data_IF_981134722350
#
_entry.id   IF_981134722350
#
_cell.length_a   1.000
_cell.length_b   1.000
_cell.length_c   1.000
_cell.angle_alpha   90.00
_cell.angle_beta   90.00
_cell.angle_gamma   90.00
#
_symmetry.space_group_name_H-M   'P 1'
#
loop_
_entity.id
_entity.type
_entity.pdbx_description
1 polymer ?
#
# COMPACT_ATOMS: atom_id res chain seq x y z
N UNK A 1 -3.62 -15.84 12.80
CA UNK A 1 -2.07 -15.89 12.32
C UNK A 1 -1.34 -17.05 12.58
N UNK A 2 -0.28 -16.84 13.85
CA UNK A 2 0.38 -17.42 14.88
C UNK A 2 0.07 -18.75 14.82
N UNK A 3 -1.28 -19.03 15.71
CA UNK A 3 -2.24 -20.35 15.75
C UNK A 3 -2.65 -21.17 14.94
N UNK A 4 -2.42 -20.65 13.81
CA UNK A 4 -3.17 -21.61 12.64
C UNK A 4 -1.27 -21.87 11.67
N UNK A 5 -0.43 -21.11 11.78
CA UNK A 5 0.27 -21.51 11.16
C UNK A 5 1.34 -22.81 12.08
N UNK A 6 1.18 -22.78 13.68
CA UNK A 6 1.27 -23.74 14.73
C UNK A 6 0.62 -25.13 14.52
N UNK A 7 -0.67 -24.78 14.20
CA UNK A 7 -1.43 -25.87 13.58
C UNK A 7 -1.45 -26.73 12.57
N UNK A 8 -0.75 -25.69 11.47
CA UNK A 8 -0.08 -26.77 10.02
C UNK A 8 1.57 -27.19 10.21
N UNK A 9 2.34 -27.14 11.94
CA UNK A 9 3.10 -27.72 12.01
C UNK A 9 4.80 -27.21 11.50
N UNK A 10 4.37 -25.77 11.78
CA UNK A 10 5.25 -24.96 11.46
C UNK A 10 5.84 -24.25 13.33
N UNK A 11 7.23 -24.39 13.26
CA UNK A 11 7.65 -23.77 14.70
C UNK A 11 7.94 -22.39 14.32
N UNK A 12 7.11 -21.51 15.13
CA UNK A 12 6.92 -20.23 14.80
C UNK A 12 7.47 -19.28 16.18
N UNK A 13 8.05 -18.01 16.00
CA UNK A 13 8.74 -16.89 16.74
C UNK A 13 7.98 -15.66 16.37
N UNK A 14 6.83 -15.36 16.97
CA UNK A 14 6.51 -14.08 16.53
C UNK A 14 7.87 -12.92 16.95
N UNK A 15 7.58 -11.92 16.18
CA UNK A 15 8.78 -10.75 16.39
C UNK A 15 8.26 -9.52 15.86
N UNK A 16 8.20 -8.67 17.29
CA UNK A 16 8.00 -7.02 16.64
C UNK A 16 8.99 -6.25 16.50
N UNK A 17 8.85 -5.36 15.30
CA UNK A 17 9.30 -4.81 14.59
C UNK A 17 9.02 -3.35 15.04
N UNK A 18 9.90 -2.72 15.77
CA UNK A 18 8.98 -1.06 15.62
C UNK A 18 9.88 -0.29 15.16
N UNK A 19 11.50 0.02 15.86
CA UNK A 19 11.68 1.18 15.30
C UNK A 19 13.57 0.89 15.21
N UNK A 20 13.90 -0.50 15.35
CA UNK A 20 15.00 -1.17 15.58
C UNK A 20 15.38 -2.21 14.81
N UNK A 21 16.26 -2.35 13.72
CA UNK A 21 16.56 -3.43 12.80
C UNK A 21 17.16 -4.68 13.50
N UNK A 22 18.26 -4.19 14.77
CA UNK A 22 18.58 -5.38 15.59
C UNK A 22 17.88 -6.11 16.06
N UNK A 23 16.63 -6.41 16.29
CA UNK A 23 15.50 -7.53 16.68
C UNK A 23 15.68 -8.65 15.87
N UNK A 24 15.89 -8.13 14.28
CA UNK A 24 15.77 -9.11 13.16
C UNK A 24 16.89 -9.92 13.19
N UNK A 25 17.82 -8.99 12.92
CA UNK A 25 19.19 -9.29 13.45
C UNK A 25 19.34 -10.81 14.38
N UNK A 26 19.57 -10.58 14.94
CA UNK A 26 19.87 -10.78 16.52
C UNK A 26 18.17 -12.30 16.54
N UNK A 27 17.56 -12.22 15.82
CA UNK A 27 16.09 -13.35 15.66
C UNK A 27 16.84 -14.33 14.40
N UNK A 28 17.41 -13.57 13.44
CA UNK A 28 17.85 -14.51 11.98
C UNK A 28 19.60 -15.57 12.78
N UNK A 29 19.88 -14.71 13.65
CA UNK A 29 21.53 -14.68 13.28
C UNK A 29 21.44 -16.46 15.28
N UNK A 30 20.34 -16.03 16.05
CA UNK A 30 20.41 -16.66 16.96
C UNK A 30 19.39 -18.03 16.64
N UNK A 31 18.21 -18.12 16.35
CA UNK A 31 17.43 -18.94 15.72
C UNK A 31 17.10 -19.52 14.36
N UNK A 32 17.70 -18.83 13.21
CA UNK A 32 17.94 -19.41 12.08
C UNK A 32 16.90 -19.41 11.16
N UNK A 33 15.57 -18.87 10.97
CA UNK A 33 14.44 -18.82 10.48
C UNK A 33 14.08 -19.55 8.93
N UNK A 34 13.78 -20.40 8.86
CA UNK A 34 13.67 -20.81 7.03
C UNK A 34 13.21 -19.60 6.31
N UNK A 35 12.34 -18.81 6.72
CA UNK A 35 11.66 -17.88 6.31
C UNK A 35 10.77 -16.89 7.16
N UNK A 36 11.14 -15.92 6.33
CA UNK A 36 10.27 -14.44 7.76
C UNK A 36 8.93 -14.19 6.68
N UNK A 37 8.19 -14.58 7.85
CA UNK A 37 6.32 -14.48 7.52
C UNK A 37 6.00 -13.28 8.15
N UNK A 38 6.11 -12.00 7.03
CA UNK A 38 6.44 -10.87 6.68
C UNK A 38 4.76 -10.32 6.83
N UNK A 39 4.32 -9.36 8.26
CA UNK A 39 3.17 -9.02 8.54
C UNK A 39 3.71 -7.59 8.60
N UNK A 40 4.96 -6.79 8.34
CA UNK A 40 4.81 -5.41 8.42
C UNK A 40 4.46 -4.71 7.52
N UNK A 41 3.59 -3.68 8.64
CA UNK A 41 2.78 -2.73 8.05
C UNK A 41 3.70 -1.14 8.11
N UNK A 42 4.21 -0.97 8.63
CA UNK A 42 5.12 0.20 9.06
C UNK A 42 6.53 0.64 10.00
N UNK A 43 7.55 0.93 9.45
CA UNK A 43 8.63 1.00 10.77
C UNK A 43 8.82 2.35 10.72
N UNK A 44 9.40 2.60 12.18
CA UNK A 44 9.45 3.85 12.95
C UNK A 44 7.97 4.71 13.01
N UNK A 45 6.75 4.14 13.35
CA UNK A 45 5.45 4.82 12.68
C UNK A 45 5.16 5.37 11.37
N UNK A 46 5.84 4.88 10.77
CA UNK A 46 6.05 5.30 8.93
C UNK A 46 6.07 4.07 8.28
N UNK A 47 4.68 4.20 7.48
CA UNK A 47 4.25 3.26 6.39
C UNK A 47 5.69 2.80 5.08
N UNK A 48 6.09 4.05 4.80
CA UNK A 48 6.54 4.12 3.67
C UNK A 48 8.39 3.45 3.74
N UNK A 49 8.17 3.09 5.42
CA UNK A 49 9.45 2.57 5.67
C UNK A 49 9.54 0.81 5.82
N UNK A 50 8.50 0.72 5.54
CA UNK A 50 7.95 -1.10 5.60
C UNK A 50 9.29 -1.62 4.56
N UNK A 51 9.15 -1.31 2.98
CA UNK A 51 9.92 -1.54 2.12
C UNK A 51 11.13 -1.80 2.14
N UNK A 52 11.97 -0.97 3.41
CA UNK A 52 13.28 -0.81 3.82
C UNK A 52 13.87 -2.03 4.66
N UNK A 53 12.74 -2.62 5.55
CA UNK A 53 12.81 -3.73 6.29
C UNK A 53 12.88 -4.84 5.74
N UNK A 54 11.70 -4.87 4.53
CA UNK A 54 11.95 -6.05 3.54
C UNK A 54 13.37 -6.18 2.66
N UNK A 55 13.98 -5.08 2.38
CA UNK A 55 15.24 -4.51 1.51
C UNK A 55 16.40 -5.45 2.41
N UNK A 56 16.48 -4.67 4.29
CA UNK A 56 17.07 -5.47 5.11
C UNK A 56 17.12 -7.03 5.38
N UNK A 57 15.83 -7.45 4.89
CA UNK A 57 15.80 -9.30 4.95
C UNK A 57 16.10 -9.67 3.52
N UNK A 58 16.48 -9.15 2.47
CA UNK A 58 17.36 -9.41 1.58
C UNK A 58 18.96 -9.60 1.44
N UNK A 59 19.00 -8.19 2.08
CA UNK A 59 20.99 -8.10 2.81
C UNK A 59 21.27 -9.23 3.33
N UNK A 60 19.92 -9.49 4.39
CA UNK A 60 20.27 -10.87 5.20
C UNK A 60 20.45 -12.34 4.49
N UNK A 61 19.86 -12.15 3.32
CA UNK A 61 19.29 -13.57 2.85
C UNK A 61 18.21 -14.06 3.33
N UNK A 62 17.32 -13.82 3.44
CA UNK A 62 16.11 -14.92 4.59
C UNK A 62 15.31 -14.95 3.12
N UNK A 63 14.82 -15.35 3.32
CA UNK A 63 13.80 -15.46 2.44
C UNK A 63 11.93 -15.40 2.80
N UNK A 64 11.05 -14.45 2.26
CA UNK A 64 10.10 -13.47 3.11
C UNK A 64 8.92 -13.99 2.64
N UNK A 65 7.78 -13.62 3.24
CA UNK A 65 6.05 -13.15 2.21
C UNK A 65 6.04 -12.38 1.54
N UNK A 66 5.24 -11.83 0.69
CA UNK A 66 5.16 -10.69 0.19
C UNK A 66 6.00 -10.36 -0.83
N UNK A 67 5.46 -8.87 -1.12
CA UNK A 67 6.67 -8.17 -2.23
C UNK A 67 7.68 -8.06 -1.89
N UNK A 68 8.59 -7.98 -2.73
CA UNK A 68 10.24 -7.55 -3.14
C UNK A 68 9.46 -6.21 -2.82
N UNK A 69 11.11 -4.85 -2.44
CA UNK A 69 11.49 -3.73 -2.04
C UNK A 69 10.88 -2.84 -3.21
N UNK A 70 11.00 -3.06 -4.17
CA UNK A 70 10.49 -3.03 -5.76
C UNK A 70 8.38 -2.81 -5.46
N UNK A 71 7.94 -3.74 -5.44
CA UNK A 71 7.37 -4.05 -5.45
C UNK A 71 6.07 -3.13 -4.28
N UNK A 72 6.27 -3.11 -3.36
CA UNK A 72 6.35 -2.41 -2.11
C UNK A 72 5.75 -0.53 -2.20
N UNK A 73 6.86 -0.41 -3.23
CA UNK A 73 7.53 0.77 -3.35
C UNK A 73 6.29 1.31 -4.49
N UNK A 74 6.38 0.60 -5.50
CA UNK A 74 5.89 0.67 -6.39
C UNK A 74 3.96 0.94 -6.24
N UNK A 75 3.66 0.14 -5.04
CA UNK A 75 2.23 -0.46 -5.08
C UNK A 75 2.00 1.21 -3.80
N UNK A 76 2.69 1.21 -3.24
CA UNK A 76 2.50 2.22 -2.22
C UNK A 76 2.76 3.70 -2.71
N UNK A 77 3.11 4.09 -3.79
CA UNK A 77 2.85 4.97 -4.87
C UNK A 77 1.27 5.04 -5.67
N UNK A 78 0.17 5.24 -5.34
CA UNK A 78 -0.79 5.18 -6.05
C UNK A 78 -0.24 6.06 -7.86
N UNK A 79 0.01 7.16 -7.64
CA UNK A 79 -0.03 7.87 -8.95
C UNK A 79 1.11 6.99 -9.50
N UNK A 80 2.30 6.63 -9.34
CA UNK A 80 2.88 6.00 -9.95
C UNK A 80 2.74 4.58 -10.60
N UNK A 81 2.08 3.60 -9.65
CA UNK A 81 1.09 2.38 -10.05
C UNK A 81 0.28 2.89 -11.35
N UNK A 82 -0.52 4.14 -11.59
CA UNK A 82 -0.97 4.51 -12.45
C UNK A 82 -0.17 4.69 -13.73
N UNK A 83 1.14 4.91 -13.51
CA UNK A 83 1.90 5.64 -14.71
C UNK A 83 1.92 4.44 -15.36
N UNK A 84 2.71 3.04 -14.67
CA UNK A 84 3.28 1.89 -15.26
C UNK A 84 1.98 1.20 -15.47
N UNK A 85 0.24 1.07 -15.04
CA UNK A 85 -0.43 0.57 -15.70
C UNK A 85 -0.82 1.29 -17.12
N UNK A 86 -0.66 2.61 -16.98
CA UNK A 86 -0.56 3.51 -18.47
C UNK A 86 0.27 2.75 -19.58
N UNK A 87 1.03 2.79 -19.14
CA UNK A 87 2.74 1.83 -20.28
C UNK A 87 2.30 0.88 -20.69
N UNK A 88 1.19 -0.17 -19.41
CA UNK A 88 1.53 -1.45 -19.85
C UNK A 88 -0.19 -1.13 -21.03
N UNK A 89 -1.07 -0.11 -20.79
CA UNK A 89 -1.78 -0.30 -21.79
C UNK A 89 -3.44 -1.14 -20.44
N UNK A 90 -2.77 -1.13 -19.27
CA UNK A 90 -3.88 -1.90 -18.50
C UNK A 90 -5.17 -0.40 -17.73
N UNK A 91 -6.32 -0.75 -17.88
CA UNK A 91 -7.44 0.17 -17.68
C UNK A 91 -7.20 0.70 -16.45
N UNK A 92 -7.14 1.92 -15.71
CA UNK A 92 -7.11 2.65 -14.46
C UNK A 92 -8.52 4.07 -14.62
N UNK A 93 -8.90 4.28 -13.45
CA UNK A 93 -9.75 5.70 -13.44
C UNK A 93 -8.87 6.34 -13.78
N UNK A 94 -9.13 7.83 -14.73
CA UNK A 94 -8.37 9.24 -15.06
C UNK A 94 -8.56 9.40 -13.34
N UNK A 95 -7.12 10.40 -13.41
CA UNK A 95 -6.80 10.86 -11.90
C UNK A 95 -5.66 12.38 -12.21
N UNK A 96 -5.63 13.06 -11.07
CA UNK A 96 -4.58 13.95 -11.03
C UNK A 96 -4.07 13.99 -9.09
N UNK A 97 -2.86 14.49 -9.35
CA UNK A 97 -2.44 14.54 -8.01
C UNK A 97 -2.23 16.22 -7.39
N UNK A 98 -2.64 16.37 -6.15
CA UNK A 98 -2.83 17.59 -5.35
C UNK A 98 -1.19 17.64 -4.50
N UNK A 99 -0.26 17.59 -5.32
CA UNK A 99 0.83 17.91 -3.66
C UNK A 99 0.19 19.15 -2.46
N UNK A 100 1.02 18.52 -1.82
CA UNK A 100 0.77 18.58 -0.11
C UNK A 100 0.41 20.06 -0.15
N UNK A 101 0.05 21.00 0.64
CA UNK A 101 -0.25 22.05 0.76
C UNK A 101 -0.58 23.39 -1.09
N UNK A 102 -0.73 22.20 -2.16
CA UNK A 102 -1.28 22.94 -3.06
C UNK A 102 -2.97 23.25 -3.39
N UNK A 103 -3.29 24.28 -3.73
CA UNK A 103 -5.03 24.24 -3.84
C UNK A 103 -5.18 23.58 -5.35
N UNK A 104 -6.26 22.73 -5.44
CA UNK A 104 -7.11 21.64 -5.98
C UNK A 104 -7.62 22.92 -7.37
N UNK A 105 -7.12 22.60 -8.41
CA UNK A 105 -7.90 23.27 -9.78
C UNK A 105 -8.20 21.43 -10.96
N UNK A 106 -9.84 21.43 -10.66
CA UNK A 106 -9.90 20.34 -11.45
C UNK A 106 -9.83 20.41 -12.54
N UNK A 107 -9.29 20.05 -13.32
CA UNK A 107 -9.43 19.46 -14.93
C UNK A 107 -10.39 19.01 -15.53
N UNK A 108 -11.06 19.57 -16.77
CA UNK A 108 -12.45 19.36 -17.40
C UNK A 108 -12.07 18.12 -17.72
N UNK A 109 -11.28 16.93 -17.79
CA UNK A 109 -10.87 15.75 -18.48
C UNK A 109 -11.50 14.69 -16.88
N UNK A 110 -11.68 15.54 -15.81
CA UNK A 110 -12.04 14.70 -14.35
C UNK A 110 -13.62 14.71 -14.09
N UNK A 111 -14.73 14.59 -14.51
CA UNK A 111 -16.01 14.56 -14.30
C UNK A 111 -16.48 13.84 -13.10
N UNK A 112 -17.32 14.54 -12.59
CA UNK A 112 -17.33 14.14 -11.03
C UNK A 112 -18.73 12.84 -11.57
N UNK A 113 -18.91 11.75 -10.52
CA UNK A 113 -18.38 11.86 -9.19
C UNK A 113 -16.79 11.28 -9.20
N UNK A 114 -15.99 11.87 -8.22
CA UNK A 114 -14.47 11.91 -7.78
C UNK A 114 -14.73 11.14 -6.92
N UNK A 115 -13.51 10.63 -7.10
CA UNK A 115 -12.97 9.96 -5.27
C UNK A 115 -11.76 10.79 -4.62
N UNK A 116 -11.89 11.35 -3.44
CA UNK A 116 -9.95 11.93 -2.99
C UNK A 116 -9.99 10.94 -2.06
N UNK A 117 -8.23 10.48 -2.09
CA UNK A 117 -7.48 9.85 -1.40
C UNK A 117 -6.25 10.49 -0.73
N UNK A 118 -5.56 9.86 0.36
CA UNK A 118 -4.04 9.94 0.74
C UNK A 118 -3.16 9.17 -0.43
N UNK A 119 -2.23 9.53 -1.19
CA UNK A 119 -1.51 9.53 -1.81
C UNK A 119 -0.78 8.07 -2.01
N UNK A 120 -0.21 7.78 -0.72
CA UNK A 120 0.79 6.94 -0.10
C UNK A 120 0.10 6.22 0.85
N UNK A 121 -1.03 6.57 1.77
CA UNK A 121 -1.30 5.35 2.62
C UNK A 121 -2.31 4.26 2.48
N UNK A 122 -2.15 3.70 2.90
CA UNK A 122 -2.85 1.94 2.34
C UNK A 122 -4.15 2.03 3.47
N UNK A 123 -4.98 0.94 3.54
CA UNK A 123 -5.65 0.26 4.17
C UNK A 123 -6.81 1.44 4.47
N UNK A 124 -7.64 1.83 3.53
CA UNK A 124 -8.47 3.00 3.47
C UNK A 124 -8.03 4.26 4.38
N UNK A 125 -6.95 3.92 4.95
CA UNK A 125 -6.94 5.36 5.93
C UNK A 125 -7.16 7.07 5.43
N UNK A 126 -8.56 7.18 6.10
CA UNK A 126 -8.47 8.79 5.72
C UNK A 126 -9.92 8.46 4.54
N UNK A 127 -10.13 7.03 3.90
CA UNK A 127 -11.18 7.09 3.20
C UNK A 127 -12.77 6.97 3.88
N UNK A 128 -13.76 7.20 3.74
CA UNK A 128 -15.04 7.28 3.95
C UNK A 128 -16.29 7.63 3.18
N UNK A 129 -17.29 7.93 3.19
CA UNK A 129 -18.00 7.84 2.20
C UNK A 129 -18.08 9.82 1.62
N UNK A 130 -17.38 10.58 2.59
CA UNK A 130 -17.14 11.83 2.55
C UNK A 130 -15.71 12.11 1.27
N UNK A 131 -15.27 11.00 1.34
CA UNK A 131 -13.61 11.05 0.05
C UNK A 131 -14.71 10.75 -0.96
N UNK A 132 -15.96 10.66 -1.68
CA UNK A 132 -16.72 10.48 -2.86
C UNK A 132 -17.09 12.30 -2.76
N UNK A 133 -17.05 12.63 -3.81
CA UNK A 133 -16.99 14.13 -3.60
C UNK A 133 -18.25 14.16 -5.14
N UNK A 134 -18.79 15.20 -5.35
CA UNK A 134 -19.78 15.18 -6.44
C UNK A 134 -20.03 16.88 -6.99
N UNK A 135 -18.72 17.97 -6.40
CA UNK A 135 -18.84 18.79 -6.66
C UNK A 135 -17.60 19.90 -6.12
N UNK A 136 -17.18 21.13 -7.11
CA UNK A 136 -15.70 21.54 -6.74
C UNK A 136 -15.61 22.73 -5.19
N UNK A 137 -16.44 22.23 -4.47
CA UNK A 137 -16.42 22.70 -3.21
C UNK A 137 -16.13 22.03 -2.04
N UNK A 138 -17.27 20.68 -2.09
CA UNK A 138 -16.37 18.85 -1.18
C UNK A 138 -15.42 18.70 -1.88
N UNK A 139 -14.67 18.87 -3.30
CA UNK A 139 -13.58 18.74 -3.86
C UNK A 139 -12.74 19.31 -2.59
N UNK A 140 -12.48 20.93 -2.51
CA UNK A 140 -11.30 21.59 -1.46
C UNK A 140 -11.46 21.08 -0.67
N UNK A 141 -12.48 20.63 0.15
CA UNK A 141 -12.70 20.48 1.76
C UNK A 141 -11.79 18.96 1.93
N UNK A 142 -12.26 18.04 0.75
CA UNK A 142 -11.50 17.14 0.76
C UNK A 142 -10.39 17.23 0.50
N UNK A 143 -9.72 17.78 -0.31
CA UNK A 143 -8.31 17.63 -0.18
C UNK A 143 -7.31 18.05 1.08
N UNK A 144 -8.31 19.30 1.42
CA UNK A 144 -7.79 20.54 2.93
C UNK A 144 -7.55 19.26 3.66
N UNK A 145 -8.76 18.43 3.90
CA UNK A 145 -9.07 17.23 5.14
C UNK A 145 -7.92 16.24 4.90
N UNK A 146 -7.04 15.60 3.22
CA UNK A 146 -5.97 14.90 3.24
C UNK A 146 -4.42 15.56 3.97
N UNK A 147 -4.69 16.68 3.49
CA UNK A 147 -3.70 17.35 3.32
C UNK A 147 -3.10 17.84 4.88
N UNK A 148 -4.24 18.32 5.72
CA UNK A 148 -4.34 18.52 7.10
C UNK A 148 -4.23 17.39 8.17
N UNK A 149 -4.94 16.18 7.92
CA UNK A 149 -4.82 15.17 8.79
C UNK A 149 -4.53 13.75 8.48
N UNK A 150 -4.11 13.85 7.75
CA UNK A 150 -3.28 12.83 6.86
C UNK A 150 -1.56 12.89 6.67
N UNK A 151 -1.53 14.29 6.01
CA UNK A 151 -0.21 14.93 6.15
C UNK A 151 0.50 14.81 4.46
N UNK A 152 -0.50 14.18 3.89
CA UNK A 152 0.33 13.78 1.98
C UNK A 152 -0.58 14.62 1.35
N UNK A 153 0.06 14.14 0.19
CA UNK A 153 -0.23 14.69 -1.10
C UNK A 153 -1.53 14.22 -1.45
N UNK A 154 -2.59 14.58 -2.21
CA UNK A 154 -4.18 14.12 -2.56
C UNK A 154 -4.16 13.11 -3.90
N UNK A 155 -4.33 12.02 -4.31
CA UNK A 155 -5.11 11.41 -5.43
C UNK A 155 -6.71 11.78 -5.44
N UNK A 156 -6.54 12.49 -6.47
CA UNK A 156 -8.00 12.69 -6.68
C UNK A 156 -8.63 11.91 -8.21
N UNK A 157 -9.29 11.07 -8.70
CA UNK A 157 -9.31 10.15 -9.27
C UNK A 157 -10.88 9.79 -9.60
N UNK A 158 -11.33 9.58 -10.94
CA UNK A 158 -12.81 8.87 -11.20
C UNK A 158 -13.76 8.17 -10.21
N UNK A 159 -14.61 8.47 -9.73
CA UNK A 159 -15.28 7.49 -9.20
C UNK A 159 -15.37 6.26 -9.65
N UNK A 160 -15.55 5.22 -9.66
CA UNK A 160 -16.00 3.86 -10.58
C UNK A 160 -16.89 3.23 -9.89
N UNK A 161 -18.78 3.85 -9.93
CA UNK A 161 -19.24 2.34 -9.17
C UNK A 161 -19.26 1.44 -9.71
N UNK A 162 -19.55 0.20 -8.49
CA UNK A 162 -19.61 -1.50 -9.22
C UNK A 162 -19.47 -2.39 -8.07
N UNK A 163 -18.63 -3.27 -8.54
CA UNK A 163 -18.72 -4.31 -7.12
C UNK A 163 -17.07 -4.47 -7.47
N UNK A 164 -16.63 -4.33 -5.83
CA UNK A 164 -15.08 -4.47 -5.70
C UNK A 164 -14.65 -5.82 -5.89
N UNK A 165 -13.46 -6.22 -6.30
CA UNK A 165 -13.18 -7.79 -6.51
C UNK A 165 -11.60 -8.04 -6.08
N UNK A 166 -11.20 -9.15 -5.58
CA UNK A 166 -10.08 -8.84 -4.57
C UNK A 166 -9.57 -10.35 -5.61
N UNK A 167 -8.49 -10.03 -5.79
CA UNK A 167 -7.36 -11.65 -6.54
C UNK A 167 -6.26 -11.45 -6.16
N UNK A 168 -6.36 -12.70 -5.20
CA UNK A 168 -4.92 -13.26 -4.73
C UNK A 168 -3.80 -13.79 -5.88
N UNK A 169 -3.03 -13.08 -5.87
CA UNK A 169 -1.45 -13.38 -7.00
C UNK A 169 0.12 -14.30 -5.72
N UNK A 170 -0.04 -15.30 -6.14
CA UNK A 170 1.27 -15.71 -5.99
C UNK A 170 2.68 -16.11 -6.88
N UNK A 171 3.76 -16.32 -6.46
CA UNK A 171 4.90 -16.68 -6.90
C UNK A 171 5.42 -15.26 -7.50
N UNK A 172 6.76 -15.82 -8.24
CA UNK A 172 7.98 -14.63 -8.81
C UNK A 172 8.12 -14.88 -10.28
N UNK A 173 8.76 -15.94 -10.72
CA UNK A 173 8.60 -16.47 -12.54
C UNK A 173 7.62 -17.04 -13.18
N UNK A 174 6.89 -17.39 -12.09
CA UNK A 174 5.61 -18.29 -12.11
C UNK A 174 4.27 -17.67 -11.60
N UNK A 175 3.47 -17.42 -11.84
CA UNK A 175 2.37 -16.39 -11.29
C UNK A 175 1.04 -17.67 -11.16
N UNK A 176 0.47 -18.10 -9.79
CA UNK A 176 -0.39 -18.42 -9.43
C UNK A 176 -1.35 -17.39 -9.18
N UNK A 177 -2.69 -17.07 -9.74
CA UNK A 177 -3.65 -16.73 -9.36
C UNK A 177 -4.67 -17.69 -8.89
N UNK A 178 -4.96 -16.77 -7.44
CA UNK A 178 -6.32 -17.39 -6.68
C UNK A 178 -7.92 -17.17 -7.25
N UNK A 179 -8.92 -17.59 -7.05
CA UNK A 179 -10.13 -17.38 -7.24
C UNK A 179 -10.31 -16.18 -6.89
N UNK A 180 -11.31 -15.02 -7.72
CA UNK A 180 -11.88 -13.46 -7.21
C UNK A 180 -12.87 -14.17 -6.10
N UNK A 181 -12.73 -13.20 -5.37
CA UNK A 181 -13.78 -12.73 -3.93
C UNK A 181 -14.19 -11.59 -3.78
#
# INVERSE_FOLDING_TARGET
MVSTLRKLGHDVQPLGVKSDLEVIRAAVEDWKPHIAFNLLEEFDGRAVYDQNVVSYLELMRIPYTGCNPRGLMLARDKALAKQVMSYHRIPYPEFMVVPLHRMVRRPKYLPFPLIVKSISEEASLGISQASIVDDDEKLRERVAFIHDNVGTGALIERYIEGRELYVGVMGNAHLQVFPVW
#
